data_IF_455578390480
#
_entry.id   IF_455578390480
#
_cell.length_a   1.000
_cell.length_b   1.000
_cell.length_c   1.000
_cell.angle_alpha   90.00
_cell.angle_beta   90.00
_cell.angle_gamma   90.00
#
_symmetry.space_group_name_H-M   'P 1'
#
loop_
_entity.id
_entity.type
_entity.pdbx_description
1 polymer ?
#
# COMPACT_ATOMS: atom_id res chain seq x y z
N UNK A 1 -19.43 -69.63 -4.14
CA UNK A 1 -18.55 -67.83 -4.39
C UNK A 1 -18.88 -67.37 -5.35
N UNK A 2 -19.65 -66.52 -5.68
CA UNK A 2 -19.18 -65.50 -6.75
C UNK A 2 -18.56 -64.16 -6.14
N UNK A 3 -17.62 -63.38 -7.36
CA UNK A 3 -16.71 -62.40 -7.07
C UNK A 3 -17.23 -61.06 -7.42
N UNK A 4 -16.93 -60.05 -6.88
CA UNK A 4 -17.94 -59.10 -6.43
C UNK A 4 -17.95 -58.05 -7.91
N UNK A 5 -18.61 -57.35 -8.20
CA UNK A 5 -18.94 -56.03 -8.80
C UNK A 5 -18.50 -54.90 -8.33
N UNK A 6 -17.49 -54.16 -8.65
CA UNK A 6 -17.54 -52.84 -8.58
C UNK A 6 -17.28 -52.05 -9.66
N UNK A 7 -18.22 -51.78 -10.54
CA UNK A 7 -18.55 -50.68 -11.41
C UNK A 7 -18.46 -49.45 -9.94
N UNK A 8 -17.12 -48.58 -10.09
CA UNK A 8 -16.82 -47.40 -9.29
C UNK A 8 -17.71 -46.35 -10.42
N UNK A 9 -18.98 -46.08 -10.10
CA UNK A 9 -20.10 -45.14 -10.46
C UNK A 9 -19.15 -43.56 -9.50
N UNK A 10 -18.71 -43.19 -11.05
CA UNK A 10 -18.37 -41.92 -10.97
C UNK A 10 -19.83 -41.26 -10.98
N UNK A 11 -19.79 -40.46 -9.77
CA UNK A 11 -21.26 -39.54 -9.22
C UNK A 11 -20.50 -38.16 -9.39
N UNK A 12 -21.12 -37.82 -10.90
CA UNK A 12 -21.60 -36.49 -11.33
C UNK A 12 -22.22 -35.76 -10.75
N UNK A 13 -21.68 -34.99 -9.73
CA UNK A 13 -22.73 -34.15 -8.95
C UNK A 13 -23.02 -33.05 -9.82
N UNK A 14 -24.65 -33.02 -10.63
CA UNK A 14 -24.86 -32.19 -11.61
C UNK A 14 -25.69 -30.76 -10.46
N UNK A 15 -24.62 -30.13 -10.70
CA UNK A 15 -25.32 -28.71 -10.28
C UNK A 15 -25.98 -28.31 -10.75
N UNK A 16 -27.23 -28.38 -10.35
CA UNK A 16 -28.58 -27.74 -11.06
C UNK A 16 -28.87 -27.05 -9.43
N UNK A 17 -28.45 -25.53 -9.56
CA UNK A 17 -29.38 -24.45 -9.43
C UNK A 17 -28.62 -23.27 -9.78
N UNK A 18 -29.33 -22.69 -10.68
CA UNK A 18 -29.41 -21.01 -10.62
C UNK A 18 -29.97 -20.21 -9.36
N UNK A 19 -28.60 -20.40 -8.32
CA UNK A 19 -28.70 -19.55 -7.11
C UNK A 19 -28.16 -18.35 -7.47
N UNK A 20 -29.07 -17.86 -7.37
CA UNK A 20 -29.20 -16.03 -6.61
C UNK A 20 -27.66 -16.02 -5.79
N UNK A 21 -26.21 -15.17 -6.45
CA UNK A 21 -24.99 -15.57 -5.95
C UNK A 21 -25.45 -14.74 -4.78
N UNK A 22 -25.62 -15.40 -3.56
CA UNK A 22 -25.30 -14.99 -1.74
C UNK A 22 -23.85 -13.95 -1.51
N UNK A 23 -24.91 -12.81 -1.95
CA UNK A 23 -23.53 -11.39 -1.99
C UNK A 23 -23.28 -11.43 0.00
N UNK A 24 -21.87 -11.86 0.14
CA UNK A 24 -21.30 -11.06 1.05
C UNK A 24 -20.92 -10.24 1.84
N UNK A 25 -21.32 -9.32 2.89
CA UNK A 25 -20.71 -8.12 3.50
C UNK A 25 -19.21 -8.08 4.12
N UNK A 26 -18.87 -7.03 4.62
CA UNK A 26 -17.37 -7.53 4.46
C UNK A 26 -17.04 -7.81 5.94
N UNK A 27 -18.16 -7.52 6.60
CA UNK A 27 -18.48 -8.23 7.94
C UNK A 27 -18.71 -9.77 8.32
N UNK A 28 -19.54 -10.11 7.01
CA UNK A 28 -19.66 -10.83 7.24
C UNK A 28 -18.63 -12.24 6.61
N UNK A 29 -17.80 -11.68 5.95
CA UNK A 29 -16.41 -12.62 5.34
C UNK A 29 -15.52 -12.54 6.25
N UNK A 30 -15.57 -11.35 7.42
CA UNK A 30 -14.17 -11.31 8.57
C UNK A 30 -14.70 -12.58 9.59
N UNK A 31 -16.35 -12.55 9.68
CA UNK A 31 -16.54 -13.67 10.64
C UNK A 31 -16.46 -14.89 10.33
N UNK A 32 -16.88 -15.43 8.83
CA UNK A 32 -16.79 -16.50 8.05
C UNK A 32 -14.76 -16.79 8.28
N UNK A 33 -14.03 -16.00 7.70
CA UNK A 33 -12.72 -16.07 7.59
C UNK A 33 -11.75 -16.47 9.19
N UNK A 34 -12.52 -15.89 10.23
CA UNK A 34 -12.39 -15.75 11.80
C UNK A 34 -12.55 -17.18 12.39
N UNK A 35 -13.75 -18.02 11.56
CA UNK A 35 -14.45 -18.87 11.93
C UNK A 35 -13.11 -20.05 11.36
N UNK A 36 -12.44 -19.78 10.72
CA UNK A 36 -11.34 -20.84 9.63
C UNK A 36 -9.89 -20.80 10.88
N UNK A 37 -9.98 -19.76 11.48
CA UNK A 37 -9.27 -19.87 12.81
C UNK A 37 -9.08 -20.70 14.12
N UNK A 38 -10.92 -20.66 14.60
CA UNK A 38 -11.27 -21.75 15.36
C UNK A 38 -10.64 -23.12 15.69
N UNK A 39 -9.97 -23.54 16.75
CA UNK A 39 -9.59 -24.99 16.88
C UNK A 39 -10.77 -25.98 16.20
N UNK A 40 -9.83 -27.32 15.83
CA UNK A 40 -10.68 -28.21 14.92
C UNK A 40 -11.71 -27.76 13.55
N UNK A 41 -11.61 -26.37 13.27
CA UNK A 41 -12.24 -25.77 12.32
C UNK A 41 -11.09 -26.00 10.93
N UNK A 42 -11.28 -26.24 9.59
CA UNK A 42 -10.51 -26.52 8.44
C UNK A 42 -11.01 -25.51 7.32
N UNK A 43 -10.19 -24.87 6.24
CA UNK A 43 -11.07 -24.22 5.57
C UNK A 43 -11.66 -24.63 4.57
N UNK A 44 -12.05 -26.34 4.10
CA UNK A 44 -12.63 -26.84 3.76
C UNK A 44 -13.94 -27.58 4.69
N UNK A 45 -14.20 -27.49 5.64
CA UNK A 45 -15.10 -27.68 6.65
C UNK A 45 -16.21 -25.97 6.90
N UNK A 46 -15.45 -24.91 6.52
CA UNK A 46 -16.06 -23.90 7.02
C UNK A 46 -16.53 -23.23 5.69
N UNK A 47 -15.91 -23.68 4.36
CA UNK A 47 -16.32 -23.48 2.78
C UNK A 47 -18.06 -23.94 2.63
N UNK A 48 -17.38 -25.32 3.22
CA UNK A 48 -19.20 -26.06 2.71
C UNK A 48 -20.25 -25.65 3.90
N UNK A 49 -20.20 -25.14 4.90
CA UNK A 49 -21.00 -24.93 5.80
C UNK A 49 -21.66 -23.52 5.50
N UNK A 50 -20.78 -22.47 4.91
CA UNK A 50 -21.11 -21.65 4.32
C UNK A 50 -21.51 -21.25 2.66
N UNK A 51 -21.23 -22.66 2.33
CA UNK A 51 -21.60 -22.69 1.02
C UNK A 51 -20.50 -21.98 0.18
N UNK A 52 -19.43 -22.16 0.47
CA UNK A 52 -18.39 -20.91 -0.32
C UNK A 52 -17.76 -22.22 -0.91
N UNK A 53 -17.05 -21.83 -2.52
CA UNK A 53 -15.93 -22.52 -2.87
C UNK A 53 -14.36 -22.45 -1.79
N UNK A 54 -13.60 -23.12 -1.64
CA UNK A 54 -12.70 -23.15 -0.94
C UNK A 54 -11.65 -21.94 -1.11
N UNK A 55 -11.40 -21.67 -2.29
CA UNK A 55 -10.37 -20.98 -3.08
C UNK A 55 -10.88 -19.66 -2.79
N UNK A 56 -12.26 -19.09 -2.70
CA UNK A 56 -12.82 -17.96 -2.45
C UNK A 56 -12.43 -17.69 -0.88
N UNK A 57 -12.62 -18.49 -0.18
CA UNK A 57 -12.19 -18.77 1.46
C UNK A 57 -10.67 -18.30 1.56
N UNK A 58 -10.00 -19.13 0.91
CA UNK A 58 -8.21 -18.37 0.91
C UNK A 58 -8.38 -17.42 0.36
N UNK A 59 -8.93 -16.47 -0.64
CA UNK A 59 -8.87 -15.52 -0.95
C UNK A 59 -9.38 -14.58 0.18
N UNK A 60 -10.21 -14.49 1.23
CA UNK A 60 -10.86 -13.78 2.18
C UNK A 60 -9.74 -13.80 2.92
N UNK A 61 -9.13 -15.18 3.69
CA UNK A 61 -8.26 -14.49 4.57
C UNK A 61 -6.61 -14.38 4.00
N UNK A 62 -6.13 -14.25 2.87
CA UNK A 62 -5.23 -13.43 2.24
C UNK A 62 -5.72 -11.78 2.30
N UNK A 63 -6.63 -11.39 2.31
CA UNK A 63 -6.98 -10.37 2.19
C UNK A 63 -7.16 -9.82 3.61
N UNK A 64 -8.28 -10.82 4.71
CA UNK A 64 -7.45 -9.91 5.74
C UNK A 64 -6.18 -9.91 6.47
N UNK A 65 -5.26 -11.06 6.22
CA UNK A 65 -4.03 -10.33 6.40
C UNK A 65 -3.44 -9.53 5.92
N UNK A 66 -3.96 -8.95 4.81
CA UNK A 66 -3.23 -7.63 4.34
C UNK A 66 -4.16 -6.74 4.88
N UNK A 67 -5.18 -6.49 5.88
CA UNK A 67 -5.39 -5.82 6.46
C UNK A 67 -6.46 -4.81 5.34
N UNK A 68 -7.03 -5.57 3.85
CA UNK A 68 -7.69 -4.64 3.29
C UNK A 68 -9.27 -5.00 3.68
N UNK A 69 -9.29 -6.22 3.86
CA UNK A 69 -10.61 -6.76 4.38
C UNK A 69 -11.31 -5.73 5.18
N UNK A 70 -10.50 -6.02 6.68
CA UNK A 70 -10.74 -5.61 7.77
C UNK A 70 -11.33 -4.00 7.79
N UNK A 71 -9.99 -3.26 6.42
CA UNK A 71 -10.49 -1.93 6.49
C UNK A 71 -11.94 -1.29 5.82
N UNK A 72 -11.88 -2.48 4.62
CA UNK A 72 -13.52 -2.26 4.16
C UNK A 72 -14.55 -2.35 4.90
N UNK A 73 -14.63 -3.42 5.94
CA UNK A 73 -15.48 -3.59 6.88
C UNK A 73 -15.56 -2.14 7.79
N UNK A 74 -14.66 -1.59 8.09
CA UNK A 74 -14.44 -0.17 9.11
C UNK A 74 -14.65 1.05 8.30
N UNK A 75 -15.13 0.52 7.07
CA UNK A 75 -15.22 1.87 6.37
C UNK A 75 -14.51 2.65 6.02
N UNK A 76 -13.25 2.07 6.09
CA UNK A 76 -11.63 2.75 5.63
C UNK A 76 -11.79 2.76 4.26
N UNK A 77 -11.14 4.32 3.58
CA UNK A 77 -11.35 3.60 1.82
C UNK A 77 -9.41 3.24 1.76
N UNK A 78 -10.06 1.82 1.35
CA UNK A 78 -9.02 1.15 -0.05
C UNK A 78 -8.57 1.57 -0.85
N UNK A 79 -7.51 2.09 -0.70
CA UNK A 79 -6.42 2.24 -2.14
C UNK A 79 -6.16 1.29 -2.56
N UNK A 80 -6.00 1.48 -4.05
CA UNK A 80 -6.02 0.04 -4.92
C UNK A 80 -3.91 0.10 -4.86
N UNK A 81 -3.92 -1.06 -5.08
CA UNK A 81 -1.78 -1.43 -5.03
C UNK A 81 -1.69 -0.68 -6.02
N UNK A 82 -1.88 -0.38 -7.15
CA UNK A 82 -1.18 0.43 -7.89
C UNK A 82 -1.02 1.59 -7.81
N UNK A 83 -2.22 2.15 -7.17
CA UNK A 83 -2.30 4.05 -6.61
C UNK A 83 -1.34 4.03 -5.80
N UNK A 84 -0.69 2.77 -4.54
CA UNK A 84 0.12 3.02 -3.60
C UNK A 84 1.43 2.98 -4.06
N UNK A 85 1.43 2.41 -5.33
CA UNK A 85 2.85 2.00 -6.07
C UNK A 85 3.26 3.34 -6.81
N UNK A 86 2.04 3.85 -7.48
CA UNK A 86 2.53 5.52 -8.45
C UNK A 86 2.96 6.87 -6.96
N UNK A 87 2.01 6.60 -5.77
CA UNK A 87 2.36 7.35 -5.21
C UNK A 87 3.85 7.08 -4.30
N UNK A 88 4.23 5.66 -4.21
CA UNK A 88 5.89 5.50 -3.63
C UNK A 88 6.99 5.63 -4.48
N UNK A 89 6.53 5.78 -6.28
CA UNK A 89 7.36 5.76 -6.88
C UNK A 89 7.74 7.84 -7.05
N UNK A 90 6.19 8.75 -7.06
CA UNK A 90 6.50 10.15 -7.21
C UNK A 90 7.69 9.89 -5.50
N UNK A 91 7.20 9.69 -4.60
CA UNK A 91 8.07 10.08 -3.17
C UNK A 91 9.54 9.74 -3.55
N UNK A 92 9.54 8.48 -4.10
CA UNK A 92 11.60 8.31 -4.77
C UNK A 92 11.71 9.76 -5.32
N UNK A 93 11.01 10.13 -6.60
CA UNK A 93 11.36 11.60 -7.27
C UNK A 93 11.33 12.84 -6.58
N UNK A 94 10.34 12.86 -5.77
CA UNK A 94 10.68 14.37 -5.06
C UNK A 94 11.85 13.83 -4.01
N UNK A 95 11.89 13.33 -3.23
CA UNK A 95 13.26 12.87 -2.41
C UNK A 95 14.29 13.28 -3.36
N UNK A 96 14.35 12.67 -4.48
CA UNK A 96 15.68 12.72 -5.69
C UNK A 96 15.86 14.28 -6.02
N UNK A 97 14.81 15.02 -6.47
CA UNK A 97 14.87 16.22 -6.82
C UNK A 97 15.15 17.13 -5.28
N UNK A 98 14.31 17.05 -4.62
CA UNK A 98 15.51 17.60 -3.29
C UNK A 98 16.13 17.50 -3.02
N UNK A 99 16.93 15.98 -2.89
CA UNK A 99 18.28 16.01 -3.07
C UNK A 99 19.71 17.18 -3.89
N UNK A 100 19.13 17.16 -4.88
CA UNK A 100 19.64 17.68 -5.73
C UNK A 100 19.83 19.30 -5.69
N UNK A 101 18.28 19.77 -5.06
CA UNK A 101 17.92 21.04 -5.03
C UNK A 101 19.01 22.05 -3.92
N UNK A 102 18.89 20.65 -2.78
CA UNK A 102 19.51 20.39 -1.48
C UNK A 102 20.85 21.08 -1.96
N UNK A 103 21.91 20.60 -2.75
CA UNK A 103 23.38 20.56 -2.70
C UNK A 103 23.19 21.73 -3.89
N UNK A 104 22.46 22.00 -4.95
CA UNK A 104 22.37 23.28 -5.57
C UNK A 104 22.40 24.39 -4.26
N UNK A 105 21.72 24.56 -3.34
CA UNK A 105 21.35 25.88 -2.29
C UNK A 105 23.05 25.50 -1.84
N UNK A 106 23.40 24.77 -1.37
CA UNK A 106 24.88 24.57 -0.87
C UNK A 106 25.57 25.24 -1.56
N UNK A 107 25.82 24.90 -2.80
CA UNK A 107 26.51 25.54 -3.69
C UNK A 107 26.24 27.34 -3.67
N UNK A 108 25.68 27.57 -3.65
CA UNK A 108 25.14 28.68 -4.07
C UNK A 108 25.56 29.56 -2.49
N UNK A 109 25.11 28.76 -1.78
CA UNK A 109 25.25 29.61 -0.16
C UNK A 109 27.17 29.43 -0.60
N UNK A 110 27.69 28.81 -1.01
CA UNK A 110 29.01 28.78 -0.66
C UNK A 110 29.61 30.30 -1.95
N UNK A 111 28.88 30.42 -2.71
CA UNK A 111 29.39 31.04 -3.97
C UNK A 111 29.88 32.20 -3.15
N UNK A 112 28.30 32.69 -2.65
CA UNK A 112 27.62 34.12 -2.11
C UNK A 112 28.62 34.35 -0.82
N UNK A 113 29.01 33.16 0.12
CA UNK A 113 29.99 33.04 1.21
C UNK A 113 31.30 33.78 0.71
N UNK A 114 32.11 33.22 -0.61
CA UNK A 114 32.96 33.78 -1.25
C UNK A 114 32.95 35.16 -1.85
N UNK A 115 32.05 35.19 -2.48
CA UNK A 115 31.55 36.86 -3.12
C UNK A 115 31.74 37.74 -2.05
N UNK A 116 30.94 37.62 -0.67
CA UNK A 116 30.48 38.43 0.28
C UNK A 116 32.00 38.84 0.81
N UNK A 117 33.34 38.43 0.39
CA UNK A 117 34.55 38.89 0.93
C UNK A 117 34.71 40.80 1.57
N UNK A 118 35.39 40.99 2.60
CA UNK A 118 35.56 41.86 3.50
C UNK A 118 34.72 43.03 2.96
N UNK A 119 33.10 43.89 3.40
CA UNK A 119 33.07 44.66 2.85
C UNK A 119 34.23 45.63 3.27
N UNK A 120 34.31 46.35 2.11
CA UNK A 120 35.88 47.42 1.90
C UNK A 120 34.97 48.48 2.77
N UNK A 121 35.47 48.73 4.07
CA UNK A 121 35.05 49.83 4.61
C UNK A 121 35.66 51.16 3.55
N UNK A 122 34.28 52.09 2.71
CA UNK A 122 34.74 52.99 2.54
C UNK A 122 35.06 53.78 3.37
N UNK A 123 36.11 53.88 4.41
CA UNK A 123 36.58 54.83 4.72
C UNK A 123 37.63 55.15 4.63
N UNK A 124 38.15 55.85 3.92
CA UNK A 124 39.47 56.29 3.95
C UNK A 124 38.97 58.03 2.86
N UNK A 125 38.72 58.89 4.56
CA UNK A 125 39.05 59.97 4.62
C UNK A 125 40.26 60.58 3.76
N UNK A 126 40.13 61.04 2.48
CA UNK A 126 40.54 62.30 1.58
C UNK A 126 40.26 63.43 2.19
N UNK A 127 40.87 63.87 3.31
CA UNK A 127 40.51 65.44 3.49
C UNK A 127 41.88 65.76 2.54
N UNK A 128 42.12 67.02 2.55
CA UNK A 128 43.07 68.22 2.07
C UNK A 128 42.30 68.68 0.69
N UNK A 129 42.75 70.38 0.78
CA UNK A 129 42.97 71.31 1.39
C UNK A 129 41.79 72.46 1.44
N UNK A 130 41.72 73.49 2.39
CA UNK A 130 41.41 74.68 1.68
C UNK A 130 42.15 75.53 1.71
N UNK A 131 42.29 76.42 0.73
CA UNK A 131 43.62 77.22 0.21
C UNK A 131 42.83 78.25 -0.84
N UNK A 132 42.73 79.76 -0.39
CA UNK A 132 42.20 80.71 -1.22
C UNK A 132 43.07 81.10 -2.39
N UNK A 133 42.50 81.75 -2.82
CA UNK A 133 42.73 83.28 -3.66
C UNK A 133 41.14 83.89 -4.63
#
# INVERSE_FOLDING_TARGET
MPDRMTGTYDRVEVITSVQRRRRWTPEEKIRIVEETYLPGNSVSLVARRHGIAGNQLFTWRRLMAQGALTAAAAGEEVVAASDYRALEAQVRELQRLLGKKTMENELLREAVSRAAGPKKQLLRSTSWPEGGR
#
